data_IF_467865163524
#
_entry.id   IF_467865163524
#
_cell.length_a   1.000
_cell.length_b   1.000
_cell.length_c   1.000
_cell.angle_alpha   90.00
_cell.angle_beta   90.00
_cell.angle_gamma   90.00
#
_symmetry.space_group_name_H-M   'P 1'
#
loop_
_entity.id
_entity.type
_entity.pdbx_description
1 polymer ?
#
# COMPACT_ATOMS: atom_id res chain seq x y z
N UNK A 1 51.63 -10.43 -27.22
CA UNK A 1 51.05 -11.06 -25.87
C UNK A 1 49.06 -10.33 -25.75
N UNK A 2 48.30 -11.29 -25.91
CA UNK A 2 47.16 -11.15 -25.79
C UNK A 2 46.80 -10.56 -24.41
N UNK A 3 45.31 -8.88 -24.44
CA UNK A 3 45.29 -8.66 -23.73
C UNK A 3 43.75 -8.64 -23.69
N UNK A 4 43.41 -9.74 -23.58
CA UNK A 4 41.63 -9.85 -23.21
C UNK A 4 40.94 -8.06 -23.11
N UNK A 5 40.12 -8.52 -24.03
CA UNK A 5 38.73 -7.64 -24.17
C UNK A 5 37.89 -7.72 -23.25
N UNK A 6 37.76 -7.03 -21.83
CA UNK A 6 36.71 -6.95 -20.83
C UNK A 6 35.78 -5.73 -21.57
N UNK A 7 34.31 -6.11 -21.97
CA UNK A 7 33.27 -5.17 -22.55
C UNK A 7 32.65 -5.32 -21.49
N UNK A 8 32.33 -4.57 -20.56
CA UNK A 8 31.91 -4.52 -19.21
C UNK A 8 30.36 -3.72 -19.71
N UNK A 9 29.50 -4.62 -20.52
CA UNK A 9 28.23 -4.77 -20.87
C UNK A 9 26.81 -4.27 -19.43
N UNK A 10 27.12 -2.90 -18.78
CA UNK A 10 26.40 -2.12 -17.95
C UNK A 10 25.02 -2.33 -18.79
N UNK A 11 23.88 -3.54 -18.37
CA UNK A 11 22.54 -3.75 -18.14
C UNK A 11 22.05 -3.03 -17.32
N UNK A 12 21.75 -1.56 -17.61
CA UNK A 12 20.78 -1.11 -16.93
C UNK A 12 19.58 -1.80 -17.58
N UNK A 13 19.03 -2.45 -16.97
CA UNK A 13 17.26 -3.32 -16.95
C UNK A 13 16.61 -1.78 -16.42
N UNK A 14 16.41 -0.68 -17.40
CA UNK A 14 15.26 0.14 -17.33
C UNK A 14 14.24 -0.54 -17.85
N UNK A 15 13.45 -1.04 -17.01
CA UNK A 15 12.10 -2.13 -17.07
C UNK A 15 11.48 -1.17 -16.19
N UNK A 16 11.04 0.42 -17.32
CA UNK A 16 9.86 1.23 -16.71
C UNK A 16 8.66 0.50 -16.85
N UNK A 17 8.25 1.04 -15.92
CA UNK A 17 7.03 -0.53 -15.94
C UNK A 17 6.50 -0.71 -17.15
N UNK A 18 5.80 -1.78 -17.16
CA UNK A 18 4.42 -2.54 -17.44
C UNK A 18 4.01 -2.87 -16.24
N UNK A 19 3.66 -1.36 -15.88
CA UNK A 19 2.89 -1.54 -14.14
C UNK A 19 1.87 -2.95 -14.39
N UNK A 20 1.47 -3.23 -13.68
CA UNK A 20 0.57 -4.77 -13.43
C UNK A 20 -1.11 -4.10 -13.22
N UNK A 21 -1.81 -4.12 -14.12
CA UNK A 21 -2.98 -3.94 -14.25
C UNK A 21 -3.77 -4.19 -13.02
N UNK A 22 -3.65 -3.87 -11.77
CA UNK A 22 -4.42 -4.09 -11.00
C UNK A 22 -5.82 -3.69 -10.66
N UNK A 23 -6.49 -4.85 -10.37
CA UNK A 23 -8.16 -4.50 -10.26
C UNK A 23 -8.65 -4.93 -8.62
N UNK A 24 -9.71 -4.56 -8.01
CA UNK A 24 -10.34 -4.66 -7.11
C UNK A 24 -9.79 -5.93 -6.72
N UNK A 25 -9.87 -7.30 -7.48
CA UNK A 25 -9.59 -8.54 -7.12
C UNK A 25 -8.41 -8.66 -6.49
N UNK A 26 -7.67 -7.87 -6.80
CA UNK A 26 -5.85 -8.40 -6.50
C UNK A 26 -6.00 -8.06 -4.85
N UNK A 27 -6.66 -6.93 -4.46
CA UNK A 27 -6.62 -6.40 -3.01
C UNK A 27 -7.48 -7.49 -1.91
N UNK A 28 -7.76 -8.83 -2.58
CA UNK A 28 -8.56 -9.47 -1.72
C UNK A 28 -7.62 -10.79 -1.58
N UNK A 29 -6.42 -10.60 -2.28
CA UNK A 29 -4.85 -11.34 -1.70
C UNK A 29 -4.51 -11.38 -1.17
N UNK A 30 -4.94 -9.96 -0.34
CA UNK A 30 -3.87 -9.30 0.57
C UNK A 30 -4.36 -9.83 2.03
N UNK A 31 -3.66 -10.01 2.78
CA UNK A 31 -4.31 -10.18 4.56
C UNK A 31 -3.35 -9.48 5.54
N UNK A 32 -3.93 -9.19 6.51
CA UNK A 32 -2.91 -8.59 7.75
C UNK A 32 -2.22 -9.94 7.99
N UNK A 33 -1.18 -9.29 8.61
CA UNK A 33 0.11 -10.03 8.85
C UNK A 33 1.05 -10.29 7.75
N UNK A 34 0.92 -10.14 6.53
CA UNK A 34 1.02 -10.73 5.08
C UNK A 34 2.46 -9.64 5.27
N UNK A 35 3.47 -10.40 4.46
CA UNK A 35 5.03 -9.62 4.47
C UNK A 35 4.78 -8.75 3.20
N UNK A 36 5.64 -7.60 3.02
CA UNK A 36 5.56 -7.21 2.32
C UNK A 36 6.14 -7.70 0.97
N UNK A 37 7.58 -8.49 0.97
CA UNK A 37 7.67 -9.14 -0.41
C UNK A 37 6.97 -9.85 -0.63
N UNK A 38 5.85 -10.86 0.13
CA UNK A 38 4.52 -10.92 -0.58
C UNK A 38 3.62 -10.66 -1.19
N UNK A 39 3.33 -8.94 -0.62
CA UNK A 39 2.23 -8.00 -0.91
C UNK A 39 3.19 -7.58 -2.82
N UNK A 40 4.48 -7.52 -2.52
CA UNK A 40 5.10 -7.05 -4.17
C UNK A 40 4.93 -8.20 -5.05
N UNK A 41 5.25 -9.36 -5.06
CA UNK A 41 5.32 -10.86 -5.77
C UNK A 41 3.29 -10.84 -6.07
N UNK A 42 2.29 -10.40 -5.25
CA UNK A 42 0.69 -10.36 -5.69
C UNK A 42 0.74 -9.29 -6.74
N UNK A 43 1.21 -7.67 -5.93
CA UNK A 43 0.78 -6.21 -6.57
C UNK A 43 1.84 -6.14 -7.58
N UNK A 44 3.39 -6.43 -7.65
CA UNK A 44 4.00 -5.60 -8.24
C UNK A 44 5.04 -4.33 -7.34
N UNK A 45 5.59 -3.81 -8.13
CA UNK A 45 5.96 -2.20 -7.81
C UNK A 45 5.04 -1.30 -6.80
N UNK A 46 5.23 -1.24 -5.50
CA UNK A 46 4.56 0.23 -5.46
C UNK A 46 4.48 1.15 -6.64
N UNK A 47 3.75 2.23 -7.31
CA UNK A 47 3.95 3.62 -7.66
C UNK A 47 4.11 4.52 -6.71
N UNK A 48 4.33 4.53 -5.34
CA UNK A 48 4.44 5.34 -4.58
C UNK A 48 4.82 4.51 -3.37
N UNK A 49 5.66 5.14 -2.42
CA UNK A 49 6.06 4.34 -1.04
C UNK A 49 6.73 5.59 -0.20
N UNK A 50 6.53 5.51 1.16
CA UNK A 50 6.86 6.93 2.07
C UNK A 50 6.94 6.04 3.67
N UNK A 51 7.68 6.83 3.89
CA UNK A 51 8.24 6.55 5.64
C UNK A 51 8.08 7.91 6.33
N UNK A 52 7.64 9.22 5.46
CA UNK A 52 7.58 10.30 6.12
C UNK A 52 6.01 10.41 6.86
N UNK A 53 6.69 11.34 7.72
CA UNK A 53 5.09 11.03 9.21
C UNK A 53 4.14 12.16 8.64
N UNK A 54 4.32 13.08 8.11
CA UNK A 54 3.48 13.53 7.25
C UNK A 54 2.68 13.10 6.40
N UNK A 55 3.51 12.92 5.69
CA UNK A 55 2.78 12.24 3.85
C UNK A 55 1.58 11.05 4.98
N UNK A 56 2.25 9.57 5.60
CA UNK A 56 1.54 8.83 6.51
C UNK A 56 0.08 9.45 6.98
N UNK A 57 0.38 10.11 8.23
CA UNK A 57 -0.60 11.40 8.74
C UNK A 57 -1.98 11.37 7.57
N UNK A 58 -1.80 12.12 7.13
CA UNK A 58 -2.05 13.43 6.18
C UNK A 58 -2.70 12.44 4.77
N UNK A 59 -2.40 11.07 4.51
CA UNK A 59 -3.36 10.15 3.66
C UNK A 59 -3.83 9.39 4.96
N UNK A 60 -3.39 9.19 6.00
CA UNK A 60 -4.59 8.22 7.01
C UNK A 60 -5.66 9.36 7.23
N UNK A 61 -5.49 10.02 7.68
CA UNK A 61 -6.56 11.58 7.92
C UNK A 61 -7.35 11.13 6.56
N UNK A 62 -6.87 11.39 5.31
CA UNK A 62 -8.49 11.35 4.53
C UNK A 62 -8.91 9.92 4.53
N UNK A 63 -8.76 8.96 5.03
CA UNK A 63 -9.15 7.55 4.97
C UNK A 63 -10.05 7.55 6.29
N UNK A 64 -9.79 8.42 7.29
CA UNK A 64 -10.88 8.31 8.13
C UNK A 64 -11.98 9.05 8.21
N UNK A 65 -11.68 9.90 7.45
CA UNK A 65 -13.28 10.46 7.07
C UNK A 65 -14.29 9.70 6.19
N UNK A 66 -13.69 8.39 5.34
CA UNK A 66 -14.20 7.77 4.59
C UNK A 66 -14.46 6.56 5.29
N UNK A 67 -13.76 6.24 6.00
CA UNK A 67 -13.88 4.62 7.04
C UNK A 67 -15.52 5.32 8.03
N UNK A 68 -15.72 6.76 8.53
CA UNK A 68 -15.84 7.32 9.42
C UNK A 68 -17.59 7.46 8.93
N UNK A 69 -17.61 8.02 7.68
CA UNK A 69 -18.93 8.09 6.69
C UNK A 69 -19.33 6.75 6.57
N UNK A 70 -19.02 5.91 6.30
CA UNK A 70 -19.24 4.34 5.47
C UNK A 70 -19.54 3.26 7.06
N UNK A 71 -18.85 3.34 7.93
CA UNK A 71 -19.23 2.59 9.27
C UNK A 71 -20.36 3.28 10.03
N UNK A 72 -20.38 4.69 9.78
CA UNK A 72 -21.88 5.59 10.50
C UNK A 72 -23.12 5.24 9.75
N UNK A 73 -23.38 4.85 8.45
CA UNK A 73 -24.02 4.26 7.82
C UNK A 73 -24.41 2.61 8.32
N UNK A 74 -23.55 1.20 8.67
CA UNK A 74 -23.65 0.33 8.75
C UNK A 74 -22.35 -0.62 10.42
N UNK A 75 -23.07 0.20 11.07
CA UNK A 75 -22.34 -0.04 12.66
C UNK A 75 -22.45 -1.62 12.97
N UNK A 76 -22.79 -2.16 12.21
CA UNK A 76 -23.50 -3.75 13.15
C UNK A 76 -22.79 -4.65 11.74
N UNK A 77 -21.71 -4.79 11.03
CA UNK A 77 -21.05 -5.72 10.52
C UNK A 77 -19.78 -5.70 11.07
N UNK A 78 -19.39 -7.01 11.40
CA UNK A 78 -18.31 -7.49 12.43
C UNK A 78 -16.76 -7.27 11.32
N UNK A 79 -17.08 -6.96 10.52
CA UNK A 79 -15.81 -6.89 9.76
C UNK A 79 -15.36 -5.26 9.26
N UNK A 80 -16.62 -4.35 9.64
CA UNK A 80 -16.25 -2.90 9.86
C UNK A 80 -15.30 -2.66 11.10
N UNK A 81 -15.92 -3.12 12.24
CA UNK A 81 -15.54 -3.14 13.76
C UNK A 81 -13.96 -3.54 13.44
N UNK A 82 -13.78 -4.84 13.01
CA UNK A 82 -12.36 -5.37 12.53
C UNK A 82 -11.66 -4.33 11.36
N UNK A 83 -12.15 -3.76 11.09
CA UNK A 83 -11.38 -2.07 9.92
C UNK A 83 -10.96 -1.26 10.74
N UNK A 84 -11.82 -1.13 11.58
CA UNK A 84 -11.60 -0.16 12.87
C UNK A 84 -10.65 -0.17 13.80
N UNK A 85 -10.45 -1.12 14.00
CA UNK A 85 -9.53 -1.89 14.80
C UNK A 85 -8.04 -1.99 14.33
N UNK A 86 -7.82 -2.84 12.84
CA UNK A 86 -6.75 -2.58 12.31
C UNK A 86 -6.27 -1.19 11.81
N UNK A 87 -6.90 -0.14 11.31
CA UNK A 87 -7.04 1.19 11.12
C UNK A 87 -6.32 1.59 12.76
N UNK A 88 -7.21 1.65 13.63
CA UNK A 88 -6.96 2.22 15.01
C UNK A 88 -5.01 2.09 15.51
N UNK A 89 -4.68 0.43 15.57
CA UNK A 89 -3.33 0.09 15.80
C UNK A 89 -2.19 0.94 15.07
N UNK A 90 -2.62 0.59 12.90
CA UNK A 90 -2.10 1.52 12.49
C UNK A 90 -1.49 2.73 12.92
N UNK A 91 -2.69 3.75 13.33
CA UNK A 91 -2.91 4.89 13.89
C UNK A 91 -1.33 5.20 14.82
N UNK A 92 -2.01 4.19 15.79
CA UNK A 92 -0.70 4.21 16.72
C UNK A 92 0.27 4.20 16.85
N UNK A 93 0.82 3.45 16.18
CA UNK A 93 1.99 3.11 15.33
C UNK A 93 2.82 3.95 15.04
N UNK A 94 2.05 4.92 13.78
CA UNK A 94 2.30 6.05 13.81
C UNK A 94 2.89 7.16 14.34
N UNK A 95 2.20 7.40 15.88
CA UNK A 95 2.16 8.11 16.88
C UNK A 95 3.33 7.64 17.58
N UNK A 96 3.56 6.48 17.66
CA UNK A 96 4.55 5.68 18.75
C UNK A 96 6.05 5.66 17.62
N UNK A 97 5.92 6.03 16.57
CA UNK A 97 7.36 6.75 15.82
C UNK A 97 7.47 5.34 15.57
N UNK A 98 6.87 3.84 15.36
CA UNK A 98 7.29 2.63 14.91
C UNK A 98 7.73 2.77 13.56
N UNK A 99 8.30 1.14 12.73
CA UNK A 99 8.48 1.33 11.60
C UNK A 99 7.66 0.96 11.20
N UNK A 100 6.87 2.09 10.36
CA UNK A 100 5.71 2.22 9.46
C UNK A 100 6.21 2.60 8.36
N UNK A 101 5.27 2.50 6.97
CA UNK A 101 5.86 2.25 5.72
C UNK A 101 4.43 2.31 5.05
N UNK A 102 4.14 3.30 4.10
CA UNK A 102 2.89 3.37 3.19
C UNK A 102 3.73 3.06 2.02
N UNK A 103 2.60 1.76 1.17
CA UNK A 103 2.54 1.80 -0.32
C UNK A 103 1.56 2.21 -0.94
N UNK A 104 1.58 2.48 -1.91
CA UNK A 104 0.66 3.30 -2.88
C UNK A 104 0.55 2.56 -4.12
N UNK A 105 -0.33 1.83 -4.67
CA UNK A 105 -0.21 1.22 -6.13
C UNK A 105 -1.48 1.79 -7.13
N UNK A 106 -1.55 1.65 -8.14
CA UNK A 106 -2.30 2.61 -9.46
C UNK A 106 -2.96 1.31 -9.73
N UNK A 107 -4.38 1.24 -9.71
CA UNK A 107 -5.01 0.69 -10.59
C UNK A 107 -5.40 0.65 -11.68
N UNK A 108 -5.93 -0.45 -12.87
CA UNK A 108 -6.40 -0.19 -14.09
C UNK A 108 -6.80 1.26 -14.27
N UNK A 109 -7.62 1.96 -13.30
CA UNK A 109 -8.30 3.18 -13.36
C UNK A 109 -7.44 3.83 -12.70
N UNK A 110 -6.91 4.74 -13.20
CA UNK A 110 -6.21 6.32 -12.60
C UNK A 110 -7.36 6.82 -11.44
N UNK A 111 -8.50 6.21 -11.42
CA UNK A 111 -9.53 7.20 -10.32
C UNK A 111 -9.48 5.72 -9.10
N UNK A 112 -8.73 4.65 -9.24
CA UNK A 112 -8.58 3.93 -7.89
C UNK A 112 -7.35 4.04 -7.39
N UNK A 113 -6.69 3.87 -6.22
CA UNK A 113 -5.49 3.37 -5.66
C UNK A 113 -5.73 2.75 -4.34
N UNK A 114 -4.88 1.79 -4.57
CA UNK A 114 -4.70 0.74 -3.51
C UNK A 114 -3.65 1.40 -2.28
N UNK A 115 -3.76 1.33 -1.09
CA UNK A 115 -3.00 1.85 0.20
C UNK A 115 -2.99 0.75 0.66
N UNK A 116 -1.58 0.37 1.42
CA UNK A 116 -1.37 -0.59 1.87
C UNK A 116 -0.30 0.23 3.13
N UNK A 117 -0.72 -0.21 4.39
CA UNK A 117 0.52 -0.04 5.44
C UNK A 117 1.11 -0.95 5.98
N UNK A 118 2.37 -1.02 6.27
CA UNK A 118 3.06 -1.65 6.96
C UNK A 118 3.72 -1.44 8.65
N UNK A 119 3.58 -2.36 9.27
CA UNK A 119 4.17 -2.16 10.55
C UNK A 119 5.59 -3.29 10.51
N UNK A 120 6.74 -3.03 10.67
CA UNK A 120 7.64 -3.98 10.66
C UNK A 120 7.75 -5.14 9.62
N UNK A 121 7.44 -4.53 8.42
CA UNK A 121 7.96 -5.34 6.65
C UNK A 121 6.19 -6.37 7.25
N UNK A 122 5.18 -5.76 7.82
CA UNK A 122 3.72 -6.57 8.27
C UNK A 122 3.11 -6.09 7.24
N UNK A 123 2.01 -6.06 6.64
CA UNK A 123 0.70 -5.48 6.21
C UNK A 123 0.19 -5.58 8.06
N UNK A 124 -0.25 -4.33 8.15
CA UNK A 124 -1.18 -3.54 9.46
C UNK A 124 -2.22 -3.39 9.14
N UNK A 125 -2.55 -2.77 7.87
CA UNK A 125 -3.94 -2.00 7.18
C UNK A 125 -4.08 -1.81 5.72
N UNK A 126 -4.81 -1.92 5.34
CA UNK A 126 -4.94 -1.67 3.65
C UNK A 126 -6.13 -1.44 3.50
N UNK A 127 -6.91 -0.56 1.83
CA UNK A 127 -8.14 -0.17 1.55
C UNK A 127 -7.74 -0.24 0.63
N UNK A 128 -8.87 0.07 -0.88
CA UNK A 128 -8.76 0.82 -2.10
C UNK A 128 -9.87 1.89 -1.90
N UNK A 129 -9.33 3.35 -2.35
CA UNK A 129 -9.70 4.50 -2.80
C UNK A 129 -10.41 5.13 -4.08
N UNK A 130 -11.61 4.83 -4.05
CA UNK A 130 -11.72 5.95 -5.60
C UNK A 130 -11.78 6.92 -5.18
N UNK A 131 -11.19 7.82 -5.84
CA UNK A 131 -10.97 9.43 -5.86
C UNK A 131 -11.88 10.04 -6.58
N UNK A 132 -13.24 9.72 -7.35
CA UNK A 132 -14.31 10.21 -7.60
C UNK A 132 -15.67 10.10 -6.42
N UNK A 133 -15.22 9.53 -5.24
CA UNK A 133 -16.49 8.87 -4.33
C UNK A 133 -16.08 10.44 -3.53
N UNK A 134 -15.37 11.46 -3.35
CA UNK A 134 -14.74 12.29 -2.70
C UNK A 134 -15.77 13.70 -2.72
#
# INVERSE_FOLDING_TARGET
MKKSLALVLIFIFVLSGCGKNLTSKDISKISIDMDQEKVEEVLGKPSFKTTDRDDLTGKYDSITTIYNTRIEFDRNEEDNLRGYAEYSETYKAINEKKNVELYVYDTETEEEKIYIYFINNKVSFFYSLNTNET
#
